data_IF_147944733249
#
_entry.id   IF_147944733249
#
_cell.length_a   1.000
_cell.length_b   1.000
_cell.length_c   1.000
_cell.angle_alpha   90.00
_cell.angle_beta   90.00
_cell.angle_gamma   90.00
#
_symmetry.space_group_name_H-M   'P 1'
#
loop_
_entity.id
_entity.type
_entity.pdbx_description
1 polymer ?
#
# COMPACT_ATOMS: atom_id res chain seq x y z
N UNK A 1 -4.96 10.30 -15.40
CA UNK A 1 -4.82 10.05 -14.39
C UNK A 1 -3.21 8.93 -14.49
N UNK A 2 -2.64 8.95 -13.21
CA UNK A 2 -1.84 8.01 -13.01
C UNK A 2 -2.70 6.68 -12.19
N UNK A 3 -2.24 5.86 -12.42
CA UNK A 3 -3.01 4.17 -11.77
C UNK A 3 -2.04 3.46 -11.13
N UNK A 4 -2.15 3.31 -9.46
CA UNK A 4 -1.25 2.57 -9.18
C UNK A 4 -1.80 1.70 -8.30
N UNK A 5 -1.62 0.36 -8.47
CA UNK A 5 -2.53 -0.94 -7.78
C UNK A 5 -1.42 -2.00 -7.76
N UNK A 6 -1.95 -2.94 -6.27
CA UNK A 6 -1.57 -4.05 -6.65
C UNK A 6 -1.40 -5.14 -7.66
N UNK A 7 -0.71 -6.16 -7.50
CA UNK A 7 -0.77 -7.74 -8.74
C UNK A 7 -0.99 -8.73 -7.82
N UNK A 8 -2.42 -9.02 -7.67
CA UNK A 8 -2.17 -10.54 -6.60
C UNK A 8 -1.46 -11.53 -7.55
N UNK A 9 -1.66 -11.46 -8.50
CA UNK A 9 -0.70 -13.25 -9.48
C UNK A 9 0.29 -12.59 -9.03
N UNK A 10 1.49 -11.80 -8.12
CA UNK A 10 2.65 -11.30 -8.21
C UNK A 10 3.04 -11.70 -6.60
N UNK A 11 3.55 -12.18 -5.90
CA UNK A 11 3.94 -12.31 -4.51
C UNK A 11 2.90 -12.12 -3.59
N UNK A 12 1.62 -12.58 -4.00
CA UNK A 12 0.16 -12.57 -3.61
C UNK A 12 -0.32 -10.83 -3.24
N UNK A 13 0.37 -10.08 -3.84
CA UNK A 13 0.07 -8.42 -4.01
C UNK A 13 0.84 -7.57 -2.87
N UNK A 14 1.71 -8.51 -2.21
CA UNK A 14 2.49 -8.00 -1.04
C UNK A 14 3.50 -6.77 -1.61
N UNK A 15 3.91 -5.87 -0.68
CA UNK A 15 5.26 -4.98 -1.32
C UNK A 15 6.38 -5.59 -0.68
N UNK A 16 7.46 -5.40 -1.56
CA UNK A 16 8.47 -5.72 -1.66
C UNK A 16 9.42 -3.91 -1.58
N UNK A 17 10.72 -4.36 -1.38
CA UNK A 17 11.40 -3.32 -1.99
C UNK A 17 11.46 -2.82 -3.35
N UNK A 18 11.56 -3.65 -4.20
CA UNK A 18 11.46 -2.97 -5.35
C UNK A 18 9.74 -2.52 -5.72
N UNK A 19 8.86 -2.89 -5.83
CA UNK A 19 7.64 -2.57 -5.62
C UNK A 19 7.25 -1.59 -4.98
N UNK A 20 7.99 -0.93 -3.46
CA UNK A 20 7.96 0.45 -2.92
C UNK A 20 8.58 1.72 -3.70
N UNK A 21 9.95 0.96 -4.05
CA UNK A 21 10.72 2.35 -4.85
C UNK A 21 10.07 2.44 -5.72
N UNK A 22 9.82 1.56 -6.49
CA UNK A 22 8.72 1.82 -7.88
C UNK A 22 7.51 2.39 -7.51
N UNK A 23 6.85 2.27 -7.00
CA UNK A 23 5.36 2.92 -6.70
C UNK A 23 5.93 4.37 -6.50
N UNK A 24 6.49 4.87 -5.64
CA UNK A 24 7.18 5.92 -4.75
C UNK A 24 7.34 6.72 -5.42
N UNK A 25 8.57 6.48 -6.91
CA UNK A 25 8.82 7.19 -7.94
C UNK A 25 8.10 7.37 -8.73
N UNK A 26 6.91 6.60 -9.16
CA UNK A 26 5.67 6.94 -10.15
C UNK A 26 4.81 8.33 -9.71
N UNK A 27 4.67 8.02 -8.13
CA UNK A 27 3.60 9.15 -7.43
C UNK A 27 4.21 10.47 -7.58
N UNK A 28 6.11 10.70 -7.19
CA UNK A 28 6.23 11.83 -6.81
C UNK A 28 6.42 11.96 -8.70
N UNK A 29 6.63 11.37 -9.93
CA UNK A 29 6.49 11.72 -11.40
C UNK A 29 4.99 12.62 -11.21
N UNK A 30 4.09 11.69 -10.38
CA UNK A 30 2.72 12.33 -10.85
C UNK A 30 2.23 13.73 -10.41
N UNK A 31 3.09 13.70 -9.11
CA UNK A 31 2.72 14.60 -8.64
C UNK A 31 3.83 16.20 -9.48
N UNK A 32 5.05 16.02 -9.74
CA UNK A 32 5.51 16.56 -10.08
C UNK A 32 4.87 17.23 -11.84
N UNK A 33 4.33 16.71 -12.34
CA UNK A 33 3.39 16.70 -13.33
C UNK A 33 1.89 17.03 -13.28
N UNK A 34 1.47 17.22 -12.18
CA UNK A 34 -0.08 17.76 -11.88
C UNK A 34 -1.14 16.42 -12.33
N UNK A 35 -0.64 14.96 -12.30
CA UNK A 35 -1.07 13.90 -12.77
C UNK A 35 -2.21 13.37 -11.64
N UNK A 36 -3.24 14.01 -11.15
CA UNK A 36 -4.19 13.26 -10.61
C UNK A 36 -4.14 11.47 -10.09
N UNK A 37 -3.98 11.01 -9.05
CA UNK A 37 -3.95 9.50 -9.01
C UNK A 37 -5.02 8.86 -8.40
N UNK A 38 -5.38 7.58 -8.88
CA UNK A 38 -6.03 6.45 -8.76
C UNK A 38 -5.25 5.16 -8.08
N UNK A 39 -5.52 5.17 -7.44
CA UNK A 39 -5.02 3.69 -6.39
C UNK A 39 -5.89 2.44 -6.11
N UNK A 40 -5.70 1.20 -6.63
CA UNK A 40 -6.45 -0.13 -6.64
C UNK A 40 -5.72 -0.95 -5.57
N UNK A 41 -5.94 -0.67 -4.27
CA UNK A 41 -5.42 -1.78 -2.79
C UNK A 41 -6.05 -2.92 -3.30
N UNK A 42 -4.98 -3.59 -3.32
CA UNK A 42 -5.09 -5.66 -2.71
C UNK A 42 -3.77 -6.18 -2.17
N UNK A 43 -3.90 -5.74 -1.02
CA UNK A 43 -2.01 -5.58 -0.33
C UNK A 43 -2.83 -6.71 0.89
N UNK A 44 -1.88 -7.63 0.97
CA UNK A 44 -1.89 -8.37 2.45
C UNK A 44 -0.93 -7.84 3.32
N UNK A 45 0.25 -7.34 3.02
CA UNK A 45 1.20 -6.69 3.92
C UNK A 45 2.39 -7.01 2.69
N UNK A 46 3.91 -5.77 3.63
CA UNK A 46 4.98 -6.10 3.25
C UNK A 46 5.62 -7.44 3.14
N UNK A 47 6.12 -7.58 2.09
CA UNK A 47 7.06 -8.72 2.28
C UNK A 47 7.82 -9.53 3.27
N UNK A 48 7.62 -10.28 4.02
CA UNK A 48 8.20 -10.52 5.28
C UNK A 48 9.46 -11.80 4.63
N UNK A 49 10.07 -11.46 5.64
CA UNK A 49 11.72 -12.05 5.71
C UNK A 49 12.79 -11.66 5.70
N UNK A 50 13.76 -12.33 6.28
CA UNK A 50 15.50 -11.25 6.42
C UNK A 50 16.18 -11.03 5.16
N UNK A 51 15.64 -11.20 4.14
CA UNK A 51 16.20 -10.78 2.78
C UNK A 51 15.68 -8.94 2.78
N UNK A 52 14.57 -9.18 2.63
CA UNK A 52 13.63 -7.78 3.21
C UNK A 52 13.95 -7.19 4.69
N UNK A 53 14.32 -7.48 5.17
CA UNK A 53 14.65 -6.42 6.65
C UNK A 53 15.48 -6.45 6.68
N UNK A 54 16.88 -7.27 5.80
CA UNK A 54 18.02 -6.45 5.82
C UNK A 54 18.52 -5.74 4.86
N UNK A 55 17.72 -6.25 3.79
CA UNK A 55 17.60 -4.65 2.21
C UNK A 55 16.89 -3.39 2.71
N UNK A 56 16.50 -3.33 3.90
CA UNK A 56 15.86 -1.95 4.28
C UNK A 56 14.58 -1.98 3.86
N UNK A 57 13.73 -2.92 3.82
CA UNK A 57 11.95 -3.07 3.84
C UNK A 57 11.38 -2.15 4.13
N UNK A 58 11.84 -1.62 6.09
CA UNK A 58 11.36 -0.41 6.43
C UNK A 58 11.59 1.14 5.47
N UNK A 59 12.64 1.47 4.89
CA UNK A 59 13.00 2.70 4.62
C UNK A 59 12.66 2.73 3.28
N UNK A 60 12.60 1.24 2.96
CA UNK A 60 12.00 1.65 1.38
C UNK A 60 10.90 1.87 0.94
N UNK A 61 10.10 1.17 2.28
CA UNK A 61 8.31 1.18 2.25
C UNK A 61 8.07 2.79 3.11
N UNK A 62 9.35 3.04 3.79
CA UNK A 62 8.80 4.42 4.31
C UNK A 62 8.78 5.68 3.17
N UNK A 63 9.61 4.91 1.98
CA UNK A 63 9.28 6.22 0.65
C UNK A 63 8.15 6.22 -0.24
N UNK A 64 7.34 4.85 0.05
CA UNK A 64 6.27 4.98 -1.04
C UNK A 64 5.33 5.61 0.35
N UNK A 65 5.06 5.67 1.61
CA UNK A 65 4.60 6.69 2.78
C UNK A 65 4.49 7.81 2.25
N UNK A 66 5.97 8.23 2.18
CA UNK A 66 6.59 9.76 1.76
C UNK A 66 5.63 10.43 0.93
N UNK A 67 5.87 9.56 -0.72
CA UNK A 67 5.55 9.99 -1.81
C UNK A 67 3.93 9.98 -1.84
N UNK A 68 2.81 9.22 -1.30
CA UNK A 68 1.96 9.50 -1.04
C UNK A 68 0.80 10.71 -0.01
N UNK A 69 2.23 11.12 1.06
CA UNK A 69 1.60 12.14 1.78
C UNK A 69 2.20 13.45 1.47
N UNK A 70 3.06 13.42 0.79
CA UNK A 70 3.68 14.86 0.06
C UNK A 70 3.19 15.28 -0.90
N UNK A 71 2.44 13.87 -2.09
CA UNK A 71 1.71 14.46 -2.90
C UNK A 71 0.71 15.77 -2.76
N UNK A 72 0.72 16.50 -3.97
CA UNK A 72 -0.53 17.79 -3.71
C UNK A 72 -1.32 17.40 -4.94
N UNK A 73 -1.13 16.64 -5.87
CA UNK A 73 -2.26 16.05 -6.25
C UNK A 73 -3.42 15.16 -6.02
N UNK A 74 -4.94 15.29 -6.59
CA UNK A 74 -6.20 14.60 -6.39
C UNK A 74 -5.33 13.43 -6.08
N UNK A 75 -6.06 12.42 -5.44
CA UNK A 75 -5.81 11.05 -4.51
C UNK A 75 -6.78 10.69 -4.42
N UNK A 76 -7.49 9.27 -5.20
CA UNK A 76 -8.42 8.70 -5.12
C UNK A 76 -7.95 6.69 -4.50
N UNK A 77 -8.10 6.44 -3.46
CA UNK A 77 -8.22 5.08 -3.02
C UNK A 77 -9.49 4.23 -3.31
N UNK A 78 -9.29 2.86 -3.77
CA UNK A 78 -10.43 1.94 -4.05
C UNK A 78 -9.70 0.51 -3.38
N UNK A 79 -10.09 0.54 -1.97
CA UNK A 79 -9.65 -1.09 -1.50
C UNK A 79 -10.66 -1.97 -2.30
N UNK A 80 -10.37 -2.65 -3.31
CA UNK A 80 -10.80 -3.88 -3.97
C UNK A 80 -11.10 -5.14 -3.31
N UNK A 81 -9.89 -6.24 -2.26
CA UNK A 81 -9.83 -7.25 -1.55
C UNK A 81 -9.44 -6.72 -0.45
N UNK A 82 -7.91 -6.37 -0.02
CA UNK A 82 -7.01 -6.78 1.06
C UNK A 82 -6.42 -5.17 1.26
N UNK A 83 -6.47 -4.75 2.66
CA UNK A 83 -5.72 -3.79 2.81
C UNK A 83 -5.12 -4.26 4.26
N UNK A 84 -3.95 -4.70 4.43
CA UNK A 84 -3.41 -5.22 5.73
C UNK A 84 -2.66 -4.15 6.50
N UNK A 85 -2.36 -3.85 7.22
CA UNK A 85 -1.47 -3.25 8.73
C UNK A 85 -0.49 -2.20 7.93
N UNK A 86 0.19 -2.15 7.75
CA UNK A 86 1.60 -1.16 7.40
C UNK A 86 1.40 -0.56 6.02
N UNK A 87 1.50 -1.91 4.77
CA UNK A 87 1.48 -1.79 3.81
C UNK A 87 -0.06 -0.91 3.29
N UNK A 88 -1.14 -1.21 4.14
CA UNK A 88 -2.60 -0.54 3.58
C UNK A 88 -2.20 1.06 3.85
N UNK A 89 -1.40 1.33 5.14
CA UNK A 89 -1.41 3.18 5.24
C UNK A 89 -0.36 3.78 4.39
N UNK A 90 0.55 2.76 3.81
CA UNK A 90 1.20 2.96 2.99
C UNK A 90 0.88 3.37 1.21
N UNK A 91 -0.19 2.76 1.18
CA UNK A 91 -0.84 2.89 -0.17
C UNK A 91 -2.18 3.74 0.12
N UNK A 92 -1.95 4.86 -0.03
CA UNK A 92 -2.75 6.01 0.15
C UNK A 92 -3.99 6.14 0.83
N UNK A 93 -4.04 5.52 1.85
CA UNK A 93 -4.66 5.35 3.14
C UNK A 93 -5.52 6.68 3.10
N UNK A 94 -6.68 6.87 3.80
CA UNK A 94 -7.36 8.19 4.69
C UNK A 94 -6.19 8.33 5.93
N UNK A 95 -5.56 7.80 6.00
CA UNK A 95 -4.61 7.61 7.21
C UNK A 95 -3.17 9.02 7.06
N UNK A 96 -3.25 9.27 5.84
CA UNK A 96 -2.46 10.34 4.97
C UNK A 96 -2.85 10.97 4.56
N UNK A 97 -4.15 11.49 4.59
CA UNK A 97 -5.07 12.33 4.23
C UNK A 97 -5.43 12.03 2.48
N UNK A 98 -5.78 11.03 2.04
CA UNK A 98 -6.00 10.89 1.12
C UNK A 98 -7.20 11.52 0.80
N UNK A 99 -7.87 12.37 -0.60
CA UNK A 99 -8.92 13.15 -0.61
C UNK A 99 -10.29 12.38 -0.53
N UNK A 100 -10.24 10.68 -0.87
CA UNK A 100 -11.34 10.10 -1.26
C UNK A 100 -10.95 8.24 -0.86
N UNK A 101 -11.36 7.71 -0.28
CA UNK A 101 -11.14 6.13 0.08
C UNK A 101 -12.52 5.76 0.38
N UNK A 102 -12.93 5.01 -0.82
CA UNK A 102 -13.54 3.59 -1.32
C UNK A 102 -13.09 2.16 -1.20
N UNK A 103 -14.36 1.63 -0.48
CA UNK A 103 -13.81 0.19 -0.27
C UNK A 103 -14.80 -0.78 -0.97
N UNK A 104 -14.67 -2.34 -1.44
CA UNK A 104 -15.81 -2.74 -1.85
C UNK A 104 -16.63 -3.24 -0.60
N UNK A 105 -17.84 -3.71 -0.74
CA UNK A 105 -18.59 -4.42 0.31
C UNK A 105 -17.73 -5.52 0.71
N UNK A 106 -17.44 -6.42 -0.04
CA UNK A 106 -16.47 -7.89 0.31
C UNK A 106 -15.01 -7.14 0.93
N UNK A 107 -14.30 -5.78 0.92
CA UNK A 107 -12.99 -5.55 1.04
C UNK A 107 -12.79 -6.15 2.42
N UNK A 108 -11.50 -6.58 2.82
CA UNK A 108 -11.05 -6.51 4.76
C UNK A 108 -10.07 -5.87 4.94
N UNK A 109 -10.38 -5.16 5.73
CA UNK A 109 -9.37 -3.77 6.18
C UNK A 109 -8.99 -4.38 8.03
N UNK A 110 -8.00 -4.20 8.11
CA UNK A 110 -6.87 -5.04 9.08
C UNK A 110 -5.38 -5.05 9.35
N UNK A 111 -5.49 -5.14 10.50
CA UNK A 111 -4.06 -5.30 11.10
C UNK A 111 -3.15 -6.36 10.54
N UNK A 112 -4.08 -7.69 9.99
CA UNK A 112 -3.64 -9.21 10.05
C UNK A 112 -5.06 -9.82 9.51
N UNK A 113 -4.76 -10.94 8.63
CA UNK A 113 -5.90 -11.81 8.41
C UNK A 113 -6.35 -12.56 9.86
N UNK A 114 -7.57 -13.07 9.37
CA UNK A 114 -8.27 -13.17 10.82
C UNK A 114 -7.94 -14.33 11.28
N UNK A 115 -7.08 -15.18 11.00
CA UNK A 115 -6.32 -16.60 10.98
C UNK A 115 -5.30 -16.06 12.09
N UNK A 116 -4.40 -15.86 11.22
CA UNK A 116 -3.29 -15.36 12.17
C UNK A 116 -3.45 -14.59 13.05
N UNK A 117 -4.41 -13.47 13.40
CA UNK A 117 -4.34 -13.07 14.51
C UNK A 117 -4.84 -13.93 15.71
N UNK A 118 -5.90 -14.80 15.29
CA UNK A 118 -6.37 -16.46 15.85
C UNK A 118 -5.25 -16.73 16.98
N UNK A 119 -4.33 -17.17 15.92
CA UNK A 119 -2.81 -17.70 16.04
C UNK A 119 -2.24 -17.21 17.25
N UNK A 120 -2.02 -15.87 17.29
CA UNK A 120 -1.49 -15.12 18.04
C UNK A 120 -2.52 -14.94 19.52
N UNK A 121 -3.40 -14.45 19.38
CA UNK A 121 -4.41 -14.47 20.66
C UNK A 121 -4.78 -15.61 21.31
N UNK A 122 -4.95 -17.06 20.95
CA UNK A 122 -5.00 -18.35 21.57
C UNK A 122 -4.59 -19.37 20.95
N UNK A 123 -3.07 -18.72 21.28
CA UNK A 123 -2.25 -19.88 21.31
C UNK A 123 -1.81 -21.02 22.73
#
# INVERSE_FOLDING_TARGET
VGIVANQPAHLAGTLDIDASVKGARFVRFCDAFNIPLVTFEDVPGFLPGTVQEYGGIIRHGAKLLYAFAEATVPKVTVITRKAYGGAYCVMASKHIRTDFNYAWPTAEIAVMGAEGAVNILYK
#
